data_IF_562707633128
#
_entry.id   IF_562707633128
#
_cell.length_a   1.000
_cell.length_b   1.000
_cell.length_c   1.000
_cell.angle_alpha   90.00
_cell.angle_beta   90.00
_cell.angle_gamma   90.00
#
_symmetry.space_group_name_H-M   'P 1'
#
loop_
_entity.id
_entity.type
_entity.pdbx_description
1 polymer ?
#
# COMPACT_ATOMS: atom_id res chain seq x y z
N UNK A 1 17.61 5.75 3.10
CA UNK A 1 17.25 4.25 3.41
C UNK A 1 16.60 3.40 2.09
N UNK A 2 16.81 1.75 2.13
CA UNK A 2 16.49 1.24 0.85
C UNK A 2 15.00 0.94 0.12
N UNK A 3 14.26 1.38 1.02
CA UNK A 3 12.86 1.28 0.86
C UNK A 3 12.63 2.67 0.08
N UNK A 4 13.36 3.50 0.36
CA UNK A 4 13.17 5.05 -0.47
C UNK A 4 13.17 4.89 -1.42
N UNK A 5 14.03 3.96 -2.37
CA UNK A 5 14.44 3.85 -3.54
C UNK A 5 14.04 2.94 -4.41
N UNK A 6 12.87 2.28 -3.84
CA UNK A 6 12.24 1.28 -4.57
C UNK A 6 11.03 1.63 -5.19
N UNK A 7 10.15 2.52 -4.45
CA UNK A 7 9.09 3.25 -5.64
C UNK A 7 9.22 4.92 -5.58
N UNK A 8 8.45 5.21 -6.50
CA UNK A 8 8.21 6.90 -6.40
C UNK A 8 6.87 6.91 -6.93
N UNK A 9 6.35 8.12 -6.11
CA UNK A 9 5.32 8.64 -5.93
C UNK A 9 5.15 10.01 -6.78
N UNK A 10 3.99 10.52 -7.67
CA UNK A 10 3.64 11.38 -7.65
C UNK A 10 2.45 11.62 -7.46
N UNK A 11 1.68 12.94 -7.72
CA UNK A 11 0.26 13.51 -7.51
C UNK A 11 0.05 14.65 -8.58
N UNK A 12 -0.93 14.32 -9.34
CA UNK A 12 -1.39 15.41 -10.26
C UNK A 12 -2.97 15.54 -9.69
N UNK A 13 -2.94 17.10 -9.68
CA UNK A 13 -3.79 17.58 -8.80
C UNK A 13 -4.18 18.93 -9.00
N UNK A 14 -5.35 19.25 -10.07
CA UNK A 14 -5.41 21.06 -10.24
C UNK A 14 -6.79 21.46 -9.27
N UNK A 15 -6.23 22.86 -7.77
CA UNK A 15 -6.60 23.24 -7.50
C UNK A 15 -7.59 24.19 -8.29
N UNK A 16 -7.67 24.50 -9.46
CA UNK A 16 -8.73 25.26 -10.09
C UNK A 16 -9.85 24.48 -10.58
N UNK A 17 -10.05 23.35 -10.69
CA UNK A 17 -10.25 22.11 -11.26
C UNK A 17 -11.53 22.60 -10.69
N UNK A 18 -13.40 22.30 -11.26
CA UNK A 18 -14.53 22.53 -11.41
C UNK A 18 -14.96 21.36 -10.74
N UNK A 19 -13.90 19.93 -11.06
CA UNK A 19 -14.56 18.99 -9.50
C UNK A 19 -12.86 18.56 -8.89
N UNK A 20 -12.89 18.58 -8.30
CA UNK A 20 -11.99 18.66 -7.46
C UNK A 20 -11.58 17.06 -7.14
N UNK A 21 -9.91 16.50 -7.78
CA UNK A 21 -9.99 14.94 -8.18
C UNK A 21 -8.21 14.87 -7.93
N UNK A 22 -7.30 13.73 -7.32
CA UNK A 22 -6.45 13.79 -7.42
C UNK A 22 -5.74 12.64 -8.09
N UNK A 23 -4.97 12.47 -8.88
CA UNK A 23 -4.30 11.04 -9.66
C UNK A 23 -2.84 10.99 -8.83
N UNK A 24 -3.05 10.09 -8.11
CA UNK A 24 -1.74 9.75 -7.49
C UNK A 24 -1.19 8.45 -8.35
N UNK A 25 -0.32 8.42 -8.43
CA UNK A 25 0.86 7.22 -9.21
C UNK A 25 1.52 6.88 -8.15
N UNK A 26 1.70 5.36 -7.97
CA UNK A 26 2.85 4.93 -7.87
C UNK A 26 3.77 3.98 -8.59
N UNK A 27 4.91 4.52 -8.83
CA UNK A 27 6.05 3.56 -9.76
C UNK A 27 7.22 2.60 -8.93
N UNK A 28 6.92 1.25 -9.05
CA UNK A 28 8.08 0.51 -9.21
C UNK A 28 9.48 0.71 -9.81
N UNK A 29 10.11 1.04 -8.53
CA UNK A 29 11.76 1.11 -9.26
C UNK A 29 12.49 0.09 -8.73
N UNK A 30 11.77 -1.32 -8.66
CA UNK A 30 12.59 -2.17 -8.69
C UNK A 30 12.69 -3.52 -9.19
N UNK A 31 13.28 -4.55 -9.42
CA UNK A 31 13.54 -5.57 -10.15
C UNK A 31 12.57 -6.80 -10.08
N UNK A 32 11.48 -6.94 -9.00
CA UNK A 32 10.41 -7.48 -9.28
C UNK A 32 9.25 -6.73 -8.35
N UNK A 33 8.39 -8.11 -8.50
CA UNK A 33 6.92 -7.05 -7.90
C UNK A 33 7.23 -5.93 -6.79
N UNK A 34 6.20 -4.86 -6.61
CA UNK A 34 6.47 -4.24 -5.45
C UNK A 34 4.97 -4.18 -4.60
N UNK A 35 5.14 -4.52 -3.41
CA UNK A 35 6.23 -5.04 -2.77
C UNK A 35 6.46 -6.91 -2.68
N UNK A 36 7.83 -7.16 -2.95
CA UNK A 36 8.19 -8.81 -3.09
C UNK A 36 7.89 -9.46 -1.89
N UNK A 37 8.63 -10.72 -1.86
CA UNK A 37 8.80 -11.58 -1.04
C UNK A 37 7.08 -12.01 -0.08
N UNK A 38 7.86 -12.68 1.03
CA UNK A 38 6.31 -13.09 1.55
C UNK A 38 5.21 -12.75 2.00
N UNK A 39 4.25 -12.98 1.36
CA UNK A 39 3.13 -11.83 1.29
C UNK A 39 1.88 -11.93 2.31
N UNK A 40 2.22 -12.79 3.18
CA UNK A 40 1.17 -12.21 4.61
C UNK A 40 1.54 -11.60 5.59
N UNK A 41 0.70 -10.59 5.47
CA UNK A 41 1.50 -9.69 6.39
C UNK A 41 1.52 -8.39 5.77
N UNK A 42 1.99 -8.42 4.62
CA UNK A 42 2.90 -7.72 4.26
C UNK A 42 2.51 -6.59 2.97
N UNK A 43 2.09 -5.77 3.59
CA UNK A 43 1.69 -4.55 2.75
C UNK A 43 2.13 -3.25 2.37
N UNK A 44 1.96 -2.92 1.21
CA UNK A 44 2.16 -0.71 0.90
C UNK A 44 0.67 -0.53 0.72
N UNK A 45 0.31 0.76 1.20
CA UNK A 45 -0.71 1.56 0.66
C UNK A 45 -0.35 3.38 0.42
N UNK A 46 -1.25 3.81 0.24
CA UNK A 46 -1.32 5.12 0.04
C UNK A 46 -1.98 5.76 1.00
N UNK A 47 -1.88 6.40 1.25
CA UNK A 47 -2.01 7.59 2.64
C UNK A 47 -2.46 8.77 1.70
N UNK A 48 -3.72 9.68 1.13
CA UNK A 48 -3.65 10.38 0.89
C UNK A 48 -4.74 11.95 1.54
N UNK A 49 -3.96 12.64 1.96
CA UNK A 49 -4.72 13.83 2.51
C UNK A 49 -5.11 15.21 1.71
N UNK A 50 -6.25 15.62 1.96
CA UNK A 50 -6.61 17.16 0.96
C UNK A 50 -6.24 18.26 2.29
N UNK A 51 -6.18 19.19 1.86
CA UNK A 51 -6.18 20.41 2.80
C UNK A 51 -7.03 21.71 1.91
N UNK A 52 -7.59 22.23 3.07
CA UNK A 52 -8.00 23.57 2.30
C UNK A 52 -7.40 24.89 2.35
N UNK A 53 -8.07 25.94 1.94
CA UNK A 53 -7.02 27.12 2.25
C UNK A 53 -6.39 28.11 3.66
N UNK A 54 -7.01 27.14 4.63
CA UNK A 54 -6.56 27.52 5.93
C UNK A 54 -5.31 26.71 6.65
N UNK A 55 -5.01 25.81 5.36
CA UNK A 55 -4.49 24.37 6.05
C UNK A 55 -5.08 23.33 7.00
N UNK A 56 -6.33 23.52 6.78
CA UNK A 56 -7.50 21.98 7.69
C UNK A 56 -7.42 21.02 6.57
N UNK A 57 -7.30 20.29 7.51
CA UNK A 57 -7.65 19.06 6.76
C UNK A 57 -8.53 18.72 6.44
N UNK A 58 -9.75 18.31 5.00
CA UNK A 58 -10.89 17.75 4.23
C UNK A 58 -10.97 16.61 3.92
N UNK A 59 -10.05 15.96 3.67
CA UNK A 59 -10.01 14.90 3.40
C UNK A 59 -9.12 13.95 4.03
N UNK A 60 -9.10 12.53 4.74
CA UNK A 60 -8.18 11.86 4.59
C UNK A 60 -8.58 9.89 4.35
N UNK A 61 -7.71 9.18 3.24
CA UNK A 61 -8.16 7.83 3.15
C UNK A 61 -6.35 7.29 3.14
N UNK A 62 -6.94 6.12 4.00
CA UNK A 62 -5.99 5.11 4.18
C UNK A 62 -4.54 5.57 5.75
N UNK A 63 -5.36 6.11 6.58
CA UNK A 63 -5.36 6.66 7.85
C UNK A 63 -4.84 5.24 8.81
N UNK A 64 -3.97 5.68 9.34
CA UNK A 64 -3.41 4.43 10.34
C UNK A 64 -2.88 4.98 11.76
N UNK A 65 -3.66 4.10 12.33
CA UNK A 65 -3.74 4.22 13.70
C UNK A 65 -2.64 3.89 14.11
N UNK A 66 -1.52 4.50 15.00
CA UNK A 66 -0.19 3.92 15.58
C UNK A 66 -0.53 3.58 16.98
N UNK A 67 -1.81 2.97 17.85
CA UNK A 67 -1.93 3.34 18.77
C UNK A 67 -2.66 1.79 19.01
N UNK A 68 -3.61 1.24 18.06
CA UNK A 68 -3.90 -0.14 17.73
C UNK A 68 -3.34 -0.79 16.68
N UNK A 69 -2.55 0.02 15.78
CA UNK A 69 -1.95 -0.93 14.70
C UNK A 69 -2.61 -1.31 13.86
N UNK A 70 -4.19 -0.57 13.40
CA UNK A 70 -5.20 -0.46 12.59
C UNK A 70 -5.27 0.16 11.13
N UNK A 71 -5.50 -0.51 9.85
CA UNK A 71 -5.39 0.26 8.90
C UNK A 71 -6.63 0.49 8.90
N UNK A 72 -6.96 2.19 8.30
CA UNK A 72 -8.74 2.03 8.58
C UNK A 72 -9.31 1.75 7.12
N UNK A 73 -10.01 1.42 7.05
CA UNK A 73 -11.14 0.51 6.19
C UNK A 73 -11.85 1.75 5.36
N UNK A 74 -11.63 2.33 4.54
CA UNK A 74 -12.30 3.27 3.62
C UNK A 74 -12.51 2.86 2.40
N UNK A 75 -13.69 3.18 1.29
CA UNK A 75 -14.23 3.16 0.03
C UNK A 75 -12.80 3.37 -1.35
N UNK A 76 -11.97 4.92 -0.55
CA UNK A 76 -11.03 4.70 -1.36
C UNK A 76 -9.31 4.23 -1.13
N UNK A 77 -9.86 3.69 -0.27
CA UNK A 77 -7.95 2.72 0.16
C UNK A 77 -7.42 2.01 -0.73
N UNK A 78 -6.59 2.35 -1.08
CA UNK A 78 -5.35 1.78 -2.18
C UNK A 78 -4.07 0.95 -1.19
N UNK A 79 -4.42 -0.49 -1.12
CA UNK A 79 -3.35 -1.52 -0.68
C UNK A 79 -2.66 -2.22 -1.71
N UNK A 80 -1.55 -2.29 -2.03
CA UNK A 80 -0.73 -3.03 -2.82
C UNK A 80 -0.48 -4.53 -1.37
N UNK A 81 -1.50 -5.88 -1.90
CA UNK A 81 -0.61 -6.54 -1.45
C UNK A 81 -0.91 -8.28 -2.21
N UNK A 82 -1.00 -8.89 -1.74
CA UNK A 82 -0.65 -10.45 -1.84
C UNK A 82 -1.86 -11.67 -0.75
N UNK A 83 -3.00 -11.96 -0.87
CA UNK A 83 -3.25 -12.52 -0.20
C UNK A 83 -3.23 -13.56 -0.53
N UNK A 84 -3.65 -15.29 0.33
CA UNK A 84 -3.37 -16.56 -0.48
C UNK A 84 -4.07 -17.19 0.48
N UNK A 85 -4.87 -18.96 -0.05
CA UNK A 85 -5.84 -19.59 0.74
C UNK A 85 -5.71 -20.75 0.26
N UNK A 86 -6.51 -21.74 1.17
CA UNK A 86 -6.79 -22.75 0.93
C UNK A 86 -7.83 -22.98 0.08
N UNK A 87 -7.67 -23.32 -1.38
CA UNK A 87 -8.76 -24.31 -2.45
C UNK A 87 -8.82 -25.51 -1.72
N UNK A 88 -10.25 -25.80 -1.23
CA UNK A 88 -10.29 -27.32 -0.96
C UNK A 88 -11.53 -28.06 -2.13
N UNK A 89 -11.40 -27.31 -3.37
CA UNK A 89 -12.44 -27.95 -4.48
C UNK A 89 -13.98 -27.47 -4.40
N UNK A 90 -14.26 -27.06 -3.40
CA UNK A 90 -15.39 -26.72 -2.90
C UNK A 90 -15.18 -24.89 -2.75
N UNK A 91 -14.96 -24.61 -2.00
CA UNK A 91 -14.61 -23.24 -1.86
C UNK A 91 -13.21 -22.94 -1.54
N UNK A 92 -12.84 -21.27 -1.77
CA UNK A 92 -11.62 -20.89 -1.36
C UNK A 92 -11.48 -19.93 -0.48
N UNK A 93 -10.69 -20.43 0.87
CA UNK A 93 -10.90 -19.53 2.04
C UNK A 93 -9.50 -18.85 2.20
N UNK A 94 -9.68 -17.28 2.78
CA UNK A 94 -8.69 -17.20 2.56
C UNK A 94 -7.75 -17.32 3.96
N UNK A 95 -6.53 -17.24 4.11
CA UNK A 95 -5.68 -17.37 4.99
C UNK A 95 -4.26 -17.58 5.24
N UNK A 96 -3.66 -16.97 6.33
CA UNK A 96 -2.41 -17.02 6.70
C UNK A 96 -1.67 -18.71 6.91
N UNK A 97 -2.11 -19.46 6.61
CA UNK A 97 -1.26 -20.70 7.23
C UNK A 97 -0.24 -21.20 5.53
N UNK A 98 0.77 -20.61 5.61
CA UNK A 98 2.17 -20.89 4.67
C UNK A 98 1.57 -21.90 3.91
N UNK A 99 1.59 -23.46 5.05
CA UNK A 99 2.24 -24.50 4.25
C UNK A 99 0.89 -25.08 3.68
N UNK A 100 -0.38 -24.51 3.78
CA UNK A 100 -1.31 -24.95 3.46
C UNK A 100 -2.04 -24.48 2.04
N UNK A 101 -1.73 -23.15 2.06
CA UNK A 101 -1.99 -22.40 1.24
C UNK A 101 -1.69 -22.55 -0.21
N UNK A 102 -2.55 -22.90 -1.11
CA UNK A 102 -2.47 -23.25 -2.65
C UNK A 102 -3.27 -22.68 -3.98
N UNK A 103 -3.86 -21.33 -3.70
CA UNK A 103 -4.73 -20.79 -4.13
C UNK A 103 -3.92 -19.49 -3.64
N UNK A 104 -4.13 -18.08 -4.99
CA UNK A 104 -3.97 -16.69 -4.72
C UNK A 104 -5.01 -16.32 -5.23
N UNK A 105 -5.67 -15.71 -4.15
CA UNK A 105 -7.00 -14.88 -4.21
C UNK A 105 -6.57 -13.62 -4.72
N UNK A 106 -6.00 -12.68 -4.43
CA UNK A 106 -5.29 -11.44 -5.25
C UNK A 106 -4.35 -11.34 -5.08
N UNK A 107 -3.72 -10.91 -6.06
CA UNK A 107 -2.13 -10.49 -6.12
C UNK A 107 -2.18 -8.93 -7.30
N UNK A 108 -2.25 -7.51 -6.21
CA UNK A 108 -2.22 -6.46 -7.41
C UNK A 108 -1.06 -5.79 -6.98
N UNK A 109 0.45 -6.21 -6.69
CA UNK A 109 1.74 -5.65 -6.52
C UNK A 109 1.74 -5.69 -7.77
N UNK A 110 2.52 -4.33 -7.61
CA UNK A 110 3.07 -3.74 -8.93
C UNK A 110 4.18 -4.52 -10.06
N UNK A 111 3.66 -4.29 -11.05
CA UNK A 111 4.87 -5.51 -11.36
C UNK A 111 6.29 -4.94 -12.23
N UNK A 112 7.56 -5.69 -12.30
CA UNK A 112 8.77 -4.53 -12.58
C UNK A 112 9.23 -4.03 -13.86
N UNK A 113 9.57 -2.84 -13.96
CA UNK A 113 10.02 -2.68 -15.50
C UNK A 113 10.31 -3.89 -16.42
N UNK A 114 10.24 -3.95 -17.39
CA UNK A 114 10.26 -4.76 -18.31
C UNK A 114 9.25 -5.90 -18.55
N UNK A 115 7.73 -6.08 -18.01
CA UNK A 115 6.56 -6.58 -17.42
C UNK A 115 5.92 -6.96 -18.83
N UNK A 116 5.29 -7.56 -19.10
CA UNK A 116 4.54 -8.02 -20.52
C UNK A 116 3.67 -9.17 -20.14
N UNK A 117 2.64 -9.01 -20.71
CA UNK A 117 1.29 -9.90 -20.16
C UNK A 117 1.42 -11.37 -20.13
N UNK A 118 1.68 -11.42 -21.63
CA UNK A 118 2.51 -13.21 -22.11
C UNK A 118 3.34 -13.24 -21.40
N UNK A 119 4.39 -12.70 -21.11
CA UNK A 119 5.75 -13.08 -20.30
C UNK A 119 5.92 -13.43 -18.95
N UNK A 120 4.51 -12.94 -17.91
CA UNK A 120 4.02 -12.94 -16.98
C UNK A 120 2.80 -13.81 -16.61
N UNK A 121 2.67 -14.91 -17.62
CA UNK A 121 1.02 -15.34 -17.56
C UNK A 121 0.94 -16.82 -17.24
N UNK A 122 2.15 -16.81 -15.45
CA UNK A 122 2.68 -17.72 -14.78
C UNK A 122 1.72 -17.72 -13.41
N UNK A 123 1.58 -19.22 -12.65
CA UNK A 123 1.47 -19.36 -11.66
C UNK A 123 2.18 -18.78 -10.19
N UNK A 124 2.09 -17.41 -9.56
CA UNK A 124 3.21 -16.84 -9.30
C UNK A 124 3.60 -15.15 -9.61
N UNK A 125 3.58 -14.84 -11.02
CA UNK A 125 3.98 -14.16 -11.68
C UNK A 125 2.60 -13.18 -12.21
N UNK A 126 1.49 -14.10 -12.48
CA UNK A 126 0.59 -13.29 -13.34
C UNK A 126 -0.24 -12.31 -12.23
N UNK A 127 -0.45 -11.16 -12.10
CA UNK A 127 -1.47 -10.29 -11.13
C UNK A 127 -2.94 -11.04 -11.22
N UNK A 128 -3.51 -10.74 -9.66
CA UNK A 128 -4.98 -11.49 -9.33
C UNK A 128 -5.94 -10.38 -8.77
N UNK A 129 -6.59 -9.87 -9.23
CA UNK A 129 -7.81 -8.91 -9.17
C UNK A 129 -7.22 -7.45 -9.77
N UNK A 130 -5.94 -7.54 -10.28
CA UNK A 130 -5.41 -6.39 -10.93
C UNK A 130 -5.30 -6.84 -12.42
N UNK A 131 -4.88 -5.42 -13.49
CA UNK A 131 -4.68 -5.38 -14.95
C UNK A 131 -3.56 -4.45 -14.81
N UNK A 132 -2.36 -5.09 -15.98
CA UNK A 132 -1.24 -3.86 -16.35
C UNK A 132 -1.16 -4.85 -17.69
N UNK A 133 -0.95 -3.01 -18.19
CA UNK A 133 -0.21 -3.11 -19.74
C UNK A 133 1.01 -3.91 -20.09
N UNK A 134 1.69 -3.95 -20.69
CA UNK A 134 3.07 -4.26 -21.38
C UNK A 134 3.54 -2.79 -21.08
N UNK A 135 4.49 -3.14 -20.47
CA UNK A 135 5.82 -2.35 -19.83
C UNK A 135 4.51 -1.44 -18.73
N UNK A 136 3.76 -1.63 -17.89
CA UNK A 136 3.04 -0.93 -17.23
C UNK A 136 3.74 -1.27 -15.72
N UNK A 137 4.71 -0.54 -15.29
CA UNK A 137 5.55 -1.02 -13.97
C UNK A 137 4.99 0.03 -13.18
N UNK A 138 3.73 0.73 -13.14
CA UNK A 138 2.88 1.66 -12.21
C UNK A 138 1.95 1.56 -11.88
N UNK A 139 1.45 1.88 -10.82
CA UNK A 139 -0.16 1.94 -10.63
C UNK A 139 -0.72 3.17 -10.36
N UNK A 140 -2.29 3.84 -11.01
CA UNK A 140 -2.81 5.29 -10.87
C UNK A 140 -3.95 5.00 -10.18
N UNK A 141 -3.97 5.67 -8.99
CA UNK A 141 -5.38 5.54 -8.62
C UNK A 141 -6.18 7.32 -8.37
N UNK A 142 -7.06 7.07 -8.61
CA UNK A 142 -7.97 8.35 -8.62
C UNK A 142 -8.76 8.46 -7.13
N UNK A 143 -8.32 9.89 -6.77
CA UNK A 143 -9.47 10.12 -5.89
C UNK A 143 -10.34 11.49 -5.87
N UNK A 144 -11.62 11.39 -5.37
CA UNK A 144 -12.53 12.67 -5.17
C UNK A 144 -12.72 13.31 -3.87
N UNK A 145 -12.15 14.83 -4.45
CA UNK A 145 -11.73 15.59 -2.83
C UNK A 145 -13.33 16.27 -2.65
N UNK A 146 -13.05 17.30 -1.93
CA UNK A 146 -14.02 17.98 -1.55
C UNK A 146 -13.53 19.01 -2.38
N UNK A 147 -14.57 20.37 -2.61
CA UNK A 147 -14.87 21.08 -3.44
C UNK A 147 -13.43 22.36 -3.01
N UNK A 148 -13.49 22.31 -1.53
CA UNK A 148 -12.60 23.30 -0.73
C UNK A 148 -11.08 22.89 -0.94
N UNK A 149 -10.91 21.67 -1.12
CA UNK A 149 -9.37 20.96 -1.27
C UNK A 149 -8.09 21.75 -2.15
N UNK A 150 -7.55 22.27 -1.84
CA UNK A 150 -6.54 23.55 -2.62
C UNK A 150 -4.80 22.88 -2.41
N UNK A 151 -4.68 21.76 -1.64
CA UNK A 151 -3.50 20.95 -1.71
C UNK A 151 -3.86 19.60 -1.46
N UNK A 152 -2.98 18.43 -1.66
CA UNK A 152 -3.11 17.25 -1.83
C UNK A 152 -1.44 16.93 -1.39
N UNK A 153 -1.54 15.71 -0.24
CA UNK A 153 -0.10 14.83 0.01
C UNK A 153 -0.44 13.39 0.01
N UNK A 154 0.22 12.78 -0.55
CA UNK A 154 0.24 11.46 -0.97
C UNK A 154 1.40 10.80 -0.58
N UNK A 155 1.67 9.99 0.70
CA UNK A 155 2.45 8.86 1.48
C UNK A 155 2.14 7.63 1.18
N UNK A 156 3.34 7.15 0.44
CA UNK A 156 3.27 5.27 0.22
C UNK A 156 3.84 5.06 1.77
N UNK A 157 2.88 4.63 2.41
CA UNK A 157 3.57 3.32 3.42
C UNK A 157 3.73 1.85 3.50
N UNK A 158 5.40 1.67 3.89
CA UNK A 158 5.11 0.05 3.61
C UNK A 158 5.22 -0.51 5.35
N UNK A 159 4.30 -1.83 5.89
CA UNK A 159 4.37 -2.40 6.60
C UNK A 159 5.05 -3.67 6.19
N UNK A 160 5.70 -4.36 7.28
CA UNK A 160 6.11 -5.36 7.23
C UNK A 160 5.02 -6.69 8.03
N UNK A 161 4.23 -6.47 8.82
CA UNK A 161 3.41 -7.55 9.49
C UNK A 161 2.28 -6.65 9.81
N UNK A 162 1.49 -7.45 9.47
CA UNK A 162 -0.03 -6.68 9.74
C UNK A 162 -0.86 -6.81 11.17
N UNK A 163 -1.90 -6.30 11.75
CA UNK A 163 -2.19 -6.51 12.71
C UNK A 163 -3.19 -8.40 12.75
N UNK A 164 -3.74 -8.43 11.57
CA UNK A 164 -4.54 -9.54 11.38
C UNK A 164 -3.67 -10.62 10.87
N UNK A 165 -2.54 -10.42 11.00
CA UNK A 165 -1.40 -11.44 10.53
C UNK A 165 -1.09 -11.98 11.76
N UNK A 166 -0.45 -10.91 12.74
CA UNK A 166 -0.06 -10.84 14.26
C UNK A 166 -0.66 -11.87 14.83
N UNK A 167 -2.44 -11.28 14.76
CA UNK A 167 -3.50 -11.86 15.32
C UNK A 167 -3.43 -13.53 14.88
N UNK A 168 -3.35 -13.88 13.92
CA UNK A 168 -3.02 -15.27 13.48
C UNK A 168 -2.13 -16.09 13.67
N UNK A 169 -0.81 -15.55 13.77
CA UNK A 169 0.44 -16.26 14.73
C UNK A 169 0.13 -15.99 15.80
N UNK A 170 -0.68 -15.20 16.54
CA UNK A 170 -0.50 -15.06 18.16
C UNK A 170 -1.73 -16.13 18.40
N UNK A 171 -2.50 -16.65 17.41
CA UNK A 171 -3.25 -18.15 17.89
C UNK A 171 -2.98 -18.82 17.33
N UNK A 172 -1.78 -19.30 16.66
CA UNK A 172 -1.72 -20.44 15.95
C UNK A 172 -0.16 -20.83 16.11
N UNK A 173 0.55 -19.66 16.14
CA UNK A 173 2.01 -20.08 16.21
C UNK A 173 2.59 -20.90 17.54
N UNK A 174 1.79 -21.40 18.31
CA UNK A 174 2.47 -22.07 20.16
C UNK A 174 3.19 -20.59 20.28
N UNK A 175 4.11 -20.85 21.01
CA UNK A 175 4.94 -20.25 22.07
C UNK A 175 5.80 -18.91 21.42
N UNK A 176 5.84 -19.76 20.10
CA UNK A 176 6.45 -18.00 19.28
C UNK A 176 5.76 -17.32 18.75
N UNK A 177 4.11 -17.97 18.34
CA UNK A 177 3.36 -16.60 18.18
C UNK A 177 2.82 -15.97 19.41
N UNK A 178 2.43 -16.82 20.26
CA UNK A 178 2.63 -15.69 21.72
C UNK A 178 3.39 -14.66 21.79
N UNK A 179 5.16 -14.98 21.56
CA UNK A 179 5.87 -14.33 21.94
C UNK A 179 5.56 -13.28 21.03
N UNK A 180 5.88 -13.15 19.45
CA UNK A 180 5.51 -12.57 18.63
C UNK A 180 4.29 -11.15 18.65
N UNK A 181 3.02 -12.16 19.87
CA UNK A 181 2.07 -11.15 19.81
C UNK A 181 2.67 -10.38 21.16
N UNK A 182 3.46 -10.30 21.87
CA UNK A 182 3.51 -9.60 22.87
C UNK A 182 4.61 -8.73 22.98
N UNK A 183 5.45 -8.81 21.57
CA UNK A 183 6.24 -7.73 20.86
C UNK A 183 5.24 -6.85 19.97
N UNK A 184 3.94 -7.25 19.42
CA UNK A 184 2.94 -6.10 18.83
C UNK A 184 2.51 -5.04 19.69
N UNK A 185 2.17 -5.81 20.68
CA UNK A 185 1.49 -4.57 21.58
C UNK A 185 2.35 -3.50 22.26
N UNK A 186 3.93 -3.63 22.12
CA UNK A 186 4.52 -2.47 22.30
C UNK A 186 4.73 -1.65 20.70
N UNK A 187 5.36 -2.77 19.62
CA UNK A 187 5.87 -1.57 18.57
C UNK A 187 4.66 -1.77 17.86
N UNK A 188 3.74 -2.39 17.49
CA UNK A 188 2.60 -2.91 16.13
C UNK A 188 3.32 -2.07 14.81
N UNK A 189 4.78 -2.84 14.39
CA UNK A 189 5.24 -2.71 13.18
C UNK A 189 4.90 -1.82 12.41
N UNK A 190 5.54 -0.55 13.28
CA UNK A 190 5.03 0.98 12.75
C UNK A 190 5.42 0.79 11.39
N UNK A 191 4.26 1.64 10.47
CA UNK A 191 4.88 1.90 8.63
C UNK A 191 6.07 2.53 8.77
N UNK A 192 6.63 2.26 7.72
CA UNK A 192 7.44 3.02 7.37
C UNK A 192 7.24 3.81 5.85
N UNK A 193 7.89 5.53 5.89
CA UNK A 193 7.25 5.94 4.61
C UNK A 193 8.49 5.61 3.26
N UNK A 194 7.84 5.10 1.94
CA UNK A 194 8.41 5.21 1.22
C UNK A 194 8.82 5.92 0.33
N UNK A 195 7.51 7.10 -0.24
CA UNK A 195 8.06 8.20 -0.79
C UNK A 195 6.70 9.58 -0.42
N UNK A 196 7.22 10.65 -0.31
CA UNK A 196 5.79 11.54 -0.50
C UNK A 196 5.76 11.96 -1.95
N UNK A 197 4.73 12.63 -2.07
CA UNK A 197 4.33 13.70 -3.18
C UNK A 197 3.59 14.60 -2.50
N UNK A 198 3.57 16.06 -3.28
CA UNK A 198 2.71 16.94 -2.69
C UNK A 198 2.01 17.53 -3.82
N UNK A 199 0.91 18.45 -4.47
CA UNK A 199 0.45 19.57 -5.42
C UNK A 199 -0.69 20.30 -4.48
N UNK A 200 -0.39 21.52 -5.00
CA UNK A 200 0.59 22.09 -5.42
C UNK A 200 2.10 22.05 -4.44
N UNK A 201 3.06 21.35 -5.21
CA UNK A 201 4.31 21.81 -4.88
C UNK A 201 4.88 23.26 -4.19
N UNK A 202 5.03 23.04 -2.68
CA UNK A 202 5.24 24.21 -1.69
C UNK A 202 6.32 24.54 -1.80
N UNK A 203 7.24 25.48 -2.92
CA UNK A 203 8.58 25.75 -3.19
C UNK A 203 8.98 26.51 -1.41
N UNK A 204 8.30 26.62 -0.65
CA UNK A 204 8.51 27.74 0.30
C UNK A 204 8.41 26.90 1.62
N UNK A 205 9.20 27.33 2.46
CA UNK A 205 9.31 27.01 3.89
C UNK A 205 9.32 25.89 4.71
N UNK A 206 9.61 24.64 3.84
CA UNK A 206 10.00 23.37 5.10
C UNK A 206 11.68 23.34 5.04
N UNK A 207 12.07 23.27 6.34
CA UNK A 207 13.76 23.04 6.16
C UNK A 207 13.45 21.60 5.33
N UNK A 208 14.89 21.78 4.40
CA UNK A 208 15.00 20.13 4.08
C UNK A 208 14.90 19.02 4.90
N UNK A 209 14.11 18.77 4.97
CA UNK A 209 14.59 16.75 5.34
C UNK A 209 15.74 16.12 4.83
N UNK A 210 16.94 16.95 4.70
CA UNK A 210 18.08 16.42 4.10
C UNK A 210 18.16 15.02 3.91
N UNK A 211 17.67 14.59 2.47
CA UNK A 211 18.27 12.74 2.60
C UNK A 211 19.23 12.42 3.18
N UNK A 212 19.40 11.76 3.94
CA UNK A 212 20.32 11.12 4.22
C UNK A 212 20.49 9.57 4.34
#
# INVERSE_FOLDING_TARGET
MMLQKAATVTVDFDPGAATKQAVVRVTNETGHKLPTGYPEGRRIWLNVRAYDAAGRMVYESGAYDAQTGVLAADPALKVYEAKLGIDDGATVTETFHFVLNNSVLKDNRIPPRGYTVAGFDEPGLRPVGASYSDGQHWDETAYDLPDDAVSVVAILYYQTASKEYIDFLRSRGGADGATLGALWDDLKSPPEIMDVAMEPTLYGYFPWISRR
#
